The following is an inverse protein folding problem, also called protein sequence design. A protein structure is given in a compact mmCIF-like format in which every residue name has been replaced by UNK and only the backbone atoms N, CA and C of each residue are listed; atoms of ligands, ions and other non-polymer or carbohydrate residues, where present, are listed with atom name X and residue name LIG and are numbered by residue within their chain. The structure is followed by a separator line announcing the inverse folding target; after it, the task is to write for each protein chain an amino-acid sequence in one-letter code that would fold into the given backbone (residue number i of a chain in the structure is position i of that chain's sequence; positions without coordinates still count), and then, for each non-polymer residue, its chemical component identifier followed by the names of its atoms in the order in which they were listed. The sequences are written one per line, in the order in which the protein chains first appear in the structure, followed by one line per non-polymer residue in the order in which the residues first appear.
data_IF_060979167487
#
_entry.id   IF_060979167487
#
_cell.length_a   1.000
_cell.length_b   1.000
_cell.length_c   1.000
_cell.angle_alpha   90.00
_cell.angle_beta   90.00
_cell.angle_gamma   90.00
#
_symmetry.space_group_name_H-M   'P 1'
#
loop_
_entity.id
_entity.type
_entity.pdbx_description
1 polymer ?
#
# COMPACT_ATOMS: atom_id res chain seq x y z
N UNK A 1 22.19 -2.71 -31.42
CA UNK A 1 21.05 -2.28 -31.12
C UNK A 1 20.35 -2.47 -30.20
N UNK A 2 19.66 -1.88 -28.79
CA UNK A 2 19.12 -2.32 -27.95
C UNK A 2 17.69 -2.91 -27.98
N UNK A 3 17.30 -4.15 -28.24
CA UNK A 3 15.92 -4.96 -28.39
C UNK A 3 15.19 -4.98 -26.96
N UNK A 4 14.38 -4.31 -26.96
CA UNK A 4 12.97 -4.85 -25.94
C UNK A 4 11.95 -5.66 -26.02
N UNK A 5 11.69 -6.67 -25.32
CA UNK A 5 10.63 -7.69 -26.01
C UNK A 5 10.14 -7.95 -24.19
N UNK A 6 8.81 -8.69 -24.48
CA UNK A 6 7.67 -9.16 -23.60
C UNK A 6 8.15 -10.72 -23.20
N UNK A 7 8.33 -11.07 -22.39
CA UNK A 7 8.50 -12.66 -22.03
C UNK A 7 7.57 -12.99 -20.72
N UNK A 8 6.46 -13.31 -21.69
CA UNK A 8 5.37 -13.75 -20.64
C UNK A 8 5.48 -14.84 -19.71
N UNK A 9 6.14 -16.44 -20.17
CA UNK A 9 6.52 -17.45 -19.55
C UNK A 9 7.48 -16.82 -18.38
N UNK A 10 8.91 -16.09 -18.27
CA UNK A 10 9.23 -16.02 -17.83
C UNK A 10 8.57 -14.41 -16.81
N UNK A 11 7.37 -14.00 -17.07
CA UNK A 11 7.09 -13.03 -16.63
C UNK A 11 7.89 -11.95 -16.01
N UNK A 12 8.47 -11.26 -17.31
CA UNK A 12 9.17 -9.96 -17.49
C UNK A 12 8.94 -9.13 -18.82
N UNK A 13 9.19 -8.07 -18.99
CA UNK A 13 10.14 -7.13 -20.26
C UNK A 13 12.00 -7.27 -20.14
N UNK A 14 12.22 -7.94 -20.82
CA UNK A 14 13.84 -8.07 -21.36
C UNK A 14 14.40 -7.32 -22.26
N UNK A 15 15.44 -6.76 -22.16
CA UNK A 15 16.31 -6.08 -23.16
C UNK A 15 17.67 -6.79 -23.56
N UNK A 16 17.47 -6.93 -24.59
CA UNK A 16 19.24 -7.28 -25.08
C UNK A 16 19.95 -6.29 -25.83
N UNK A 17 21.03 -7.01 -26.18
CA UNK A 17 22.05 -6.03 -27.39
C UNK A 17 22.92 -7.40 -27.77
N UNK A 18 22.66 -7.34 -29.11
CA UNK A 18 23.18 -8.81 -29.37
C UNK A 18 23.33 -9.90 -29.47
N UNK A 19 21.88 -10.44 -28.90
CA UNK A 19 21.98 -11.51 -28.39
C UNK A 19 22.40 -11.59 -26.96
N UNK A 20 22.75 -10.97 -25.67
CA UNK A 20 22.83 -10.60 -24.42
C UNK A 20 22.09 -9.74 -23.96
N UNK A 21 21.64 -10.47 -22.51
CA UNK A 21 20.67 -9.81 -21.07
C UNK A 21 21.44 -8.47 -20.95
N UNK A 22 20.79 -7.43 -20.95
CA UNK A 22 20.91 -6.25 -20.55
C UNK A 22 20.20 -5.29 -19.77
N UNK A 23 19.04 -5.90 -19.30
CA UNK A 23 18.22 -5.24 -18.61
C UNK A 23 17.04 -6.05 -18.45
N UNK A 24 16.47 -6.09 -17.23
CA UNK A 24 15.05 -7.44 -17.19
C UNK A 24 14.20 -6.02 -16.53
N UNK A 25 12.82 -6.02 -16.59
CA UNK A 25 11.40 -5.60 -15.38
C UNK A 25 10.83 -6.51 -15.24
N UNK A 26 11.05 -7.25 -14.12
CA UNK A 26 10.17 -8.41 -13.67
C UNK A 26 8.70 -8.33 -12.87
N UNK A 27 7.69 -9.23 -12.71
CA UNK A 27 6.69 -9.01 -12.50
C UNK A 27 6.16 -10.46 -11.74
N UNK A 28 5.06 -9.90 -10.91
CA UNK A 28 4.37 -11.67 -10.28
C UNK A 28 2.83 -11.17 -10.60
N UNK A 29 1.86 -12.24 -10.28
CA UNK A 29 0.88 -12.43 -10.33
C UNK A 29 0.14 -13.34 -9.55
N UNK A 30 -0.06 -12.44 -8.19
CA UNK A 30 -0.79 -13.06 -7.03
C UNK A 30 -2.21 -13.16 -6.76
N UNK A 31 -2.80 -12.55 -7.55
CA UNK A 31 -4.72 -12.10 -7.76
C UNK A 31 -4.61 -11.77 -8.93
N UNK A 32 -5.83 -10.32 -9.09
CA UNK A 32 -6.15 -10.08 -10.17
C UNK A 32 -5.33 -8.76 -10.72
N UNK A 33 -4.40 -8.46 -9.89
CA UNK A 33 -3.09 -7.68 -10.56
C UNK A 33 -1.64 -7.68 -10.45
N UNK A 34 -1.03 -7.11 -11.04
CA UNK A 34 0.33 -8.07 -11.28
C UNK A 34 1.21 -6.28 -10.64
N UNK A 35 2.20 -7.85 -9.70
CA UNK A 35 3.47 -6.65 -9.00
C UNK A 35 4.72 -6.47 -9.89
N UNK A 36 4.77 -5.32 -10.22
CA UNK A 36 6.10 -5.26 -10.66
C UNK A 36 7.34 -5.08 -9.50
N UNK A 37 8.27 -6.21 -9.27
CA UNK A 37 9.21 -6.29 -8.32
C UNK A 37 10.28 -6.08 -8.48
N UNK A 38 11.11 -5.73 -9.23
CA UNK A 38 12.19 -5.81 -9.79
C UNK A 38 12.83 -5.32 -11.33
N UNK A 39 13.70 -4.25 -11.42
CA UNK A 39 13.93 -3.42 -12.72
C UNK A 39 15.37 -3.07 -12.64
N UNK A 40 15.97 -3.86 -13.07
CA UNK A 40 17.63 -3.74 -13.04
C UNK A 40 17.74 -3.68 -15.13
N UNK A 41 19.30 -3.03 -14.98
CA UNK A 41 19.70 -2.70 -16.09
C UNK A 41 21.40 -2.59 -16.09
N UNK A 42 22.14 -3.01 -17.17
CA UNK A 42 23.24 -3.16 -17.10
C UNK A 42 24.47 -1.93 -16.71
N UNK A 43 25.11 -1.97 -15.77
CA UNK A 43 25.74 -0.26 -15.26
C UNK A 43 26.07 0.34 -16.47
N UNK A 44 26.33 -0.15 -18.05
CA UNK A 44 27.14 0.23 -18.94
C UNK A 44 26.46 0.67 -19.19
N UNK A 45 24.89 0.54 -19.61
CA UNK A 45 23.98 0.97 -20.40
C UNK A 45 23.17 2.17 -19.35
N UNK A 46 23.71 2.42 -18.20
CA UNK A 46 23.09 3.72 -17.70
C UNK A 46 22.86 4.98 -18.64
N UNK A 47 21.52 5.50 -18.03
CA UNK A 47 21.41 6.83 -18.58
C UNK A 47 20.78 6.91 -20.24
N UNK A 48 20.41 5.38 -20.63
CA UNK A 48 20.08 5.29 -21.56
C UNK A 48 18.55 5.07 -21.77
N UNK A 49 17.75 5.44 -20.84
CA UNK A 49 16.75 4.73 -20.98
C UNK A 49 15.93 3.70 -20.98
N UNK A 50 16.30 2.00 -20.76
CA UNK A 50 16.26 1.07 -20.79
C UNK A 50 15.52 0.71 -20.14
N UNK A 51 15.58 1.28 -18.70
CA UNK A 51 14.93 0.68 -17.60
C UNK A 51 13.52 1.48 -17.49
N UNK A 52 13.44 2.79 -17.88
CA UNK A 52 12.06 3.07 -18.29
C UNK A 52 11.40 2.38 -19.52
N UNK A 53 12.01 2.01 -20.69
CA UNK A 53 11.31 1.20 -21.47
C UNK A 53 11.16 -0.26 -20.85
N UNK A 54 11.09 -0.63 -20.34
CA UNK A 54 11.17 -2.42 -19.25
C UNK A 54 10.25 -2.55 -18.86
N UNK A 55 9.93 -0.83 -18.01
CA UNK A 55 8.44 -0.92 -17.11
C UNK A 55 7.41 -0.62 -17.77
N UNK A 56 7.54 0.22 -18.87
CA UNK A 56 6.97 0.69 -20.19
C UNK A 56 6.11 -0.68 -20.94
N UNK A 57 7.20 -1.52 -21.31
CA UNK A 57 6.91 -2.80 -22.44
C UNK A 57 5.75 -3.59 -21.11
N UNK A 58 6.03 -3.35 -19.75
CA UNK A 58 5.12 -4.32 -18.79
C UNK A 58 3.85 -3.70 -18.62
N UNK A 59 3.33 -2.57 -18.64
CA UNK A 59 2.62 -1.52 -18.70
C UNK A 59 1.91 -1.77 -20.06
N UNK A 60 2.33 -1.70 -20.81
CA UNK A 60 1.40 -2.53 -22.47
C UNK A 60 0.57 -3.85 -22.23
N UNK A 61 1.81 -4.97 -21.64
CA UNK A 61 1.19 -5.95 -21.66
C UNK A 61 -0.05 -5.82 -20.55
N UNK A 62 0.20 -5.09 -19.40
CA UNK A 62 -1.00 -5.31 -18.37
C UNK A 62 -2.31 -4.64 -19.00
N UNK A 63 -2.06 -3.46 -19.85
CA UNK A 63 -3.61 -2.62 -20.45
C UNK A 63 -4.40 -4.21 -21.05
N UNK A 64 -3.09 -4.44 -21.87
CA UNK A 64 -3.65 -5.49 -23.10
C UNK A 64 -4.34 -6.34 -22.41
N UNK A 65 -3.85 -7.19 -21.16
CA UNK A 65 -4.59 -7.77 -20.31
C UNK A 65 -6.36 -7.40 -19.69
N UNK A 66 -5.90 -6.27 -19.52
CA UNK A 66 -7.18 -5.07 -18.76
C UNK A 66 -6.88 -5.99 -17.17
N UNK A 67 -5.48 -5.79 -16.97
CA UNK A 67 -5.08 -5.76 -15.52
C UNK A 67 -4.61 -4.51 -14.66
N UNK A 68 -4.71 -4.40 -14.10
CA UNK A 68 -3.86 -3.20 -12.85
C UNK A 68 -2.29 -3.14 -12.16
N UNK A 69 -1.68 -2.53 -12.20
CA UNK A 69 0.06 -3.04 -11.34
C UNK A 69 0.05 -2.19 -10.59
N UNK A 70 0.17 -2.97 -9.74
CA UNK A 70 1.38 -2.80 -8.17
C UNK A 70 2.81 -2.41 -8.50
N UNK A 71 2.90 -1.03 -8.32
CA UNK A 71 4.91 -1.00 -8.37
C UNK A 71 5.53 -1.35 -7.18
N UNK A 72 5.98 -2.54 -6.78
CA UNK A 72 6.69 -2.46 -5.33
C UNK A 72 8.65 -1.75 -5.49
N UNK A 73 8.65 -2.12 -6.59
CA UNK A 73 10.13 -1.87 -7.25
C UNK A 73 10.75 0.01 -6.83
N UNK A 74 11.49 0.44 -6.71
CA UNK A 74 11.45 1.82 -5.92
C UNK A 74 11.75 2.37 -7.36
N UNK A 75 12.21 2.07 -8.26
CA UNK A 75 12.64 2.57 -9.97
C UNK A 75 11.00 2.79 -10.34
N UNK A 76 9.92 1.76 -10.21
CA UNK A 76 8.57 1.65 -11.16
C UNK A 76 8.07 2.73 -9.99
N UNK A 77 8.12 2.55 -8.97
CA UNK A 77 7.62 3.69 -7.66
C UNK A 77 7.24 4.81 -8.20
N UNK A 78 8.93 5.37 -8.42
CA UNK A 78 9.33 6.66 -9.01
C UNK A 78 8.31 6.99 -10.39
N UNK A 79 8.55 6.26 -11.83
CA UNK A 79 8.04 6.11 -12.58
C UNK A 79 6.89 6.82 -12.80
N UNK A 80 5.89 5.49 -12.06
CA UNK A 80 4.15 5.96 -11.60
C UNK A 80 3.89 7.12 -10.42
N UNK A 81 4.92 7.98 -10.34
CA UNK A 81 4.97 9.21 -9.77
C UNK A 81 4.62 10.46 -10.42
N UNK A 82 5.74 9.86 -11.44
CA UNK A 82 6.29 11.27 -13.05
C UNK A 82 5.28 11.10 -14.28
N UNK A 83 4.39 9.64 -13.94
CA UNK A 83 3.78 9.75 -15.23
C UNK A 83 2.60 9.44 -15.16
N UNK A 84 1.43 10.72 -15.30
CA UNK A 84 -0.02 10.52 -14.67
C UNK A 84 -0.58 9.61 -15.72
N UNK A 85 -0.26 8.60 -16.55
CA UNK A 85 -0.78 7.53 -17.31
C UNK A 85 -0.61 6.34 -16.80
N UNK A 86 0.42 6.32 -15.77
CA UNK A 86 0.66 5.16 -15.30
C UNK A 86 -0.05 4.72 -13.86
N UNK A 87 -0.17 6.07 -13.20
CA UNK A 87 -1.65 6.51 -12.27
C UNK A 87 -2.44 5.69 -12.30
N UNK A 88 -2.95 5.70 -13.79
CA UNK A 88 -4.44 5.33 -14.37
C UNK A 88 -4.26 3.71 -14.07
N UNK A 89 -3.07 3.19 -14.20
CA UNK A 89 -2.78 1.44 -14.15
C UNK A 89 -2.60 0.99 -12.86
N UNK A 90 -2.20 1.78 -12.07
CA UNK A 90 -1.72 1.61 -10.64
C UNK A 90 -2.86 1.01 -10.01
N UNK A 91 -3.02 -0.19 -9.16
CA UNK A 91 -3.49 -1.01 -8.28
C UNK A 91 -3.28 -0.17 -6.84
N UNK A 92 -4.52 0.64 -6.36
CA UNK A 92 -4.39 1.42 -5.29
C UNK A 92 -4.86 0.53 -4.41
N UNK A 93 -3.56 -0.06 -3.19
CA UNK A 93 -3.76 -0.34 -2.21
C UNK A 93 -4.75 0.64 -1.28
N UNK A 94 -6.11 0.01 -1.19
CA UNK A 94 -6.82 0.78 0.25
C UNK A 94 -6.91 0.36 1.25
N UNK A 95 -5.87 1.24 2.39
CA UNK A 95 -6.05 0.88 3.54
C UNK A 95 -7.31 1.26 4.39
N UNK A 96 -7.77 0.23 5.28
CA UNK A 96 -9.65 0.73 5.82
C UNK A 96 -8.77 1.05 7.21
N UNK A 97 -9.11 2.48 7.54
CA UNK A 97 -8.93 2.98 8.96
C UNK A 97 -10.04 3.14 9.78
N UNK A 98 -10.58 2.12 10.74
CA UNK A 98 -11.40 2.05 12.09
C UNK A 98 -10.80 3.43 12.87
N UNK A 99 -11.89 4.65 12.58
CA UNK A 99 -12.14 5.19 14.03
C UNK A 99 -13.39 5.56 14.65
N UNK A 100 -13.93 6.57 15.39
CA UNK A 100 -14.55 6.82 15.98
C UNK A 100 -14.36 9.04 16.40
N UNK A 101 -15.54 9.25 16.34
CA UNK A 101 -16.08 10.70 15.50
C UNK A 101 -14.96 11.54 17.35
N UNK A 102 -15.80 10.56 18.30
CA UNK A 102 -15.31 11.01 19.67
C UNK A 102 -13.86 10.39 19.78
N UNK A 103 -12.82 10.41 18.96
CA UNK A 103 -11.74 9.64 19.28
C UNK A 103 -10.21 10.76 18.78
N UNK A 104 -9.55 11.22 20.01
CA UNK A 104 -9.09 12.60 20.04
C UNK A 104 -7.50 11.67 19.14
N UNK A 105 -6.92 10.45 19.03
CA UNK A 105 -6.00 10.64 18.46
C UNK A 105 -6.56 9.71 17.01
N UNK A 106 -8.08 9.28 17.08
CA UNK A 106 -8.86 8.99 15.59
C UNK A 106 -8.67 10.93 14.75
N UNK A 107 -8.71 11.60 15.52
CA UNK A 107 -8.60 12.55 14.66
C UNK A 107 -7.49 13.41 14.25
N UNK A 108 -6.48 12.73 14.67
CA UNK A 108 -5.22 13.39 14.97
C UNK A 108 -4.82 12.02 13.43
N UNK A 109 -4.92 11.32 13.15
CA UNK A 109 -4.40 10.66 12.19
C UNK A 109 -5.54 10.83 11.20
N UNK A 110 -6.88 11.05 11.21
CA UNK A 110 -8.04 11.31 10.06
C UNK A 110 -7.42 12.86 9.30
N UNK A 111 -6.96 13.85 10.07
CA UNK A 111 -6.23 14.52 9.48
C UNK A 111 -5.07 14.23 8.58
N UNK A 112 -4.40 13.52 8.51
CA UNK A 112 -3.04 13.16 7.86
C UNK A 112 -3.52 12.28 6.59
N UNK A 113 -4.19 11.66 6.53
CA UNK A 113 -5.15 11.52 5.28
C UNK A 113 -6.24 11.75 4.66
N UNK A 114 -6.60 13.05 4.95
CA UNK A 114 -7.22 14.16 4.33
C UNK A 114 -7.35 13.82 2.82
N UNK A 115 -8.31 13.81 2.01
CA UNK A 115 -7.91 13.52 0.86
C UNK A 115 -6.79 12.61 -0.16
N UNK A 116 -6.78 11.46 0.88
CA UNK A 116 -5.77 10.70 0.42
C UNK A 116 -6.87 9.36 -0.05
N UNK A 117 -6.74 8.88 -1.25
CA UNK A 117 -7.43 8.12 -1.82
C UNK A 117 -7.15 6.38 -1.56
N UNK A 118 -5.39 6.08 -0.71
CA UNK A 118 -5.31 5.11 -0.78
C UNK A 118 -5.84 4.59 0.88
N UNK A 119 -6.65 5.56 1.67
CA UNK A 119 -7.39 5.63 2.83
C UNK A 119 -8.75 5.39 2.75
N UNK A 120 -9.27 4.47 3.30
CA UNK A 120 -11.27 4.73 3.72
C UNK A 120 -11.28 5.03 5.13
N UNK A 121 -11.17 5.39 5.23
CA UNK A 121 -12.26 5.65 7.26
C UNK A 121 -13.58 5.48 7.17
N UNK A 122 -13.77 4.45 8.12
CA UNK A 122 -14.50 3.56 8.51
C UNK A 122 -15.07 4.23 10.00
N UNK A 123 -16.14 5.03 10.34
CA UNK A 123 -16.19 5.21 11.39
C UNK A 123 -17.53 4.10 12.28
N UNK A 124 -16.72 3.86 13.38
CA UNK A 124 -17.55 2.57 13.88
C UNK A 124 -18.93 3.02 15.04
N UNK A 125 -18.94 4.18 15.46
CA UNK A 125 -20.21 5.01 16.15
C UNK A 125 -21.14 5.21 14.53
N UNK A 126 -20.63 5.37 13.26
CA UNK A 126 -21.99 5.75 12.51
C UNK A 126 -22.97 4.78 12.35
N UNK A 127 -22.65 3.34 11.81
CA UNK A 127 -23.38 2.13 11.79
C UNK A 127 -22.87 1.24 12.71
N UNK A 128 -23.83 -0.01 13.10
CA UNK A 128 -23.74 -0.83 14.31
C UNK A 128 -22.95 -2.30 12.61
N UNK A 129 -23.26 -2.14 11.29
CA UNK A 129 -22.41 -3.00 11.03
C UNK A 129 -21.04 -2.70 11.00
N UNK A 130 -20.47 -1.63 10.75
CA UNK A 130 -19.06 -0.57 10.79
C UNK A 130 -18.63 -1.27 12.49
N UNK A 131 -19.31 -0.91 13.69
CA UNK A 131 -18.81 -1.95 14.72
C UNK A 131 -18.64 -2.91 14.97
N UNK A 132 -19.50 -4.21 13.88
CA UNK A 132 -19.59 -5.58 14.44
C UNK A 132 -18.27 -6.07 13.22
N UNK A 133 -17.90 -5.22 12.72
CA UNK A 133 -17.16 -5.55 11.20
C UNK A 133 -15.79 -5.15 12.32
N UNK A 134 -15.23 -4.18 12.73
CA UNK A 134 -14.44 -4.16 13.99
C UNK A 134 -14.04 -4.74 14.68
N UNK A 135 -15.03 -5.23 15.19
CA UNK A 135 -15.31 -6.06 16.42
C UNK A 135 -15.06 -7.53 16.22
N UNK A 136 -15.00 -7.80 14.93
CA UNK A 136 -14.64 -9.06 14.30
C UNK A 136 -13.11 -9.17 14.28
N UNK A 137 -12.41 -7.78 13.81
CA UNK A 137 -11.25 -7.77 13.60
C UNK A 137 -10.53 -8.35 14.82
N UNK A 138 -10.84 -7.07 15.89
CA UNK A 138 -10.17 -6.90 17.14
C UNK A 138 -10.57 -8.57 17.87
N UNK A 139 -10.95 -9.06 18.22
CA UNK A 139 -11.73 -9.94 18.59
C UNK A 139 -10.71 -11.32 18.12
N UNK A 140 -10.27 -11.38 16.78
CA UNK A 140 -9.34 -12.26 16.09
C UNK A 140 -8.14 -12.52 15.84
N UNK A 141 -7.45 -10.71 15.98
CA UNK A 141 -5.97 -10.35 16.00
C UNK A 141 -5.57 -10.21 17.18
N UNK A 142 -4.31 -10.72 17.37
CA UNK A 142 -3.74 -10.81 18.14
C UNK A 142 -2.94 -9.21 18.16
N UNK A 143 -2.77 -8.82 17.73
CA UNK A 143 -2.37 -7.11 17.66
C UNK A 143 -3.31 -6.34 18.84
N UNK A 144 -4.44 -6.85 18.96
CA UNK A 144 -5.48 -6.31 19.69
C UNK A 144 -5.39 -7.15 21.44
N UNK A 145 -3.99 -8.42 21.56
CA UNK A 145 -4.47 -8.67 22.72
C UNK A 145 -3.89 -7.71 24.11
N UNK A 146 -2.83 -7.44 24.32
CA UNK A 146 -2.71 -6.17 25.41
C UNK A 146 -3.91 -4.97 25.43
N UNK A 147 -4.13 -4.01 24.08
CA UNK A 147 -5.70 -3.25 24.32
C UNK A 147 -6.75 -4.07 24.88
N UNK A 148 -7.10 -5.50 24.44
CA UNK A 148 -8.11 -5.99 25.55
C UNK A 148 -7.60 -6.07 26.83
N UNK A 149 -6.50 -6.46 27.52
CA UNK A 149 -6.46 -6.32 28.86
C UNK A 149 -6.74 -5.77 29.50
N UNK A 150 -5.70 -4.23 28.91
CA UNK A 150 -5.86 -3.04 29.66
C UNK A 150 -7.07 -2.55 29.17
N UNK A 151 -8.51 -2.95 28.36
CA UNK A 151 -9.61 -2.42 28.39
C UNK A 151 -9.73 -1.33 27.26
N UNK A 152 -9.21 -1.18 26.53
CA UNK A 152 -8.52 -0.32 25.66
C UNK A 152 -9.82 -0.89 24.36
N UNK A 153 -9.92 0.39 23.81
CA UNK A 153 -11.01 0.02 22.42
C UNK A 153 -10.43 -0.38 21.30
N UNK A 154 -9.27 0.01 20.75
CA UNK A 154 -7.97 -0.16 19.68
C UNK A 154 -8.32 0.75 18.69
N UNK A 155 -8.54 1.45 18.96
CA UNK A 155 -8.68 2.64 17.36
C UNK A 155 -7.85 3.85 17.66
N UNK A 156 -7.42 4.51 16.62
CA UNK A 156 -7.36 4.02 15.03
C UNK A 156 -7.08 2.73 14.96
N UNK A 157 -7.30 1.58 13.96
CA UNK A 157 -6.89 0.69 13.39
C UNK A 157 -6.86 0.57 11.94
N UNK A 158 -5.69 -0.10 11.81
CA UNK A 158 -5.41 0.13 9.93
C UNK A 158 -5.57 -1.38 9.69
N UNK A 159 -6.35 -1.85 8.60
CA UNK A 159 -6.43 -2.94 7.88
C UNK A 159 -6.01 -3.18 6.10
N UNK A 160 -4.83 -3.57 6.13
CA UNK A 160 -4.39 -3.86 4.57
C UNK A 160 -5.36 -4.91 3.91
N UNK A 161 -5.22 -4.21 2.38
CA UNK A 161 -5.97 -5.19 1.81
C UNK A 161 -5.52 -6.66 1.54
N UNK A 162 -4.31 -7.23 1.92
CA UNK A 162 -3.74 -8.66 2.19
C UNK A 162 -4.49 -8.95 3.46
N UNK A 163 -5.16 -8.04 3.94
CA UNK A 163 -5.40 -8.86 5.84
C UNK A 163 -5.18 -8.52 6.67
N UNK A 164 -3.78 -7.81 6.58
CA UNK A 164 -3.02 -7.65 8.13
C UNK A 164 -3.62 -6.44 8.75
N UNK A 165 -3.28 -6.65 9.95
CA UNK A 165 -3.78 -5.67 10.88
C UNK A 165 -2.89 -4.72 11.94
N UNK A 166 -2.79 -3.61 11.89
CA UNK A 166 -1.91 -3.14 12.76
C UNK A 166 -2.91 -1.92 13.68
N UNK A 167 -2.69 -1.44 14.81
CA UNK A 167 -2.78 0.15 15.38
C UNK A 167 -1.64 1.27 15.55
N UNK A 168 -0.67 0.55 14.77
CA UNK A 168 0.68 1.45 15.19
C UNK A 168 0.30 2.22 13.42
N UNK A 169 -0.07 3.93 14.05
CA UNK A 169 0.07 4.07 12.49
C UNK A 169 1.27 4.82 11.72
N UNK A 170 2.19 4.33 12.63
CA UNK A 170 3.30 4.52 11.39
C UNK A 170 3.98 3.35 10.64
N UNK A 171 3.32 2.45 10.89
CA UNK A 171 3.18 0.97 10.21
C UNK A 171 2.59 1.43 8.56
N UNK A 172 1.66 2.34 8.69
CA UNK A 172 0.63 3.10 7.40
C UNK A 172 1.50 3.91 6.82
N UNK A 173 3.05 4.29 7.24
CA UNK A 173 3.18 5.78 6.69
C UNK A 173 2.74 7.14 7.66
N UNK A 174 1.92 7.24 8.57
CA UNK A 174 1.38 8.22 9.12
C UNK A 174 2.22 8.12 11.05
N UNK A 175 1.83 9.24 11.43
CA UNK A 175 2.24 9.83 12.79
C UNK A 175 1.55 9.44 13.72
N UNK A 176 1.61 8.47 15.31
CA UNK A 176 0.73 9.23 15.99
C UNK A 176 1.30 10.45 17.01
N UNK A 177 0.20 10.61 17.62
CA UNK A 177 0.01 11.60 17.92
C UNK A 177 1.03 11.39 19.44
N UNK A 178 1.61 13.42 19.58
CA UNK A 178 2.45 13.54 20.02
C UNK A 178 2.03 12.94 21.77
N UNK A 179 2.96 12.41 22.46
CA UNK A 179 2.46 12.07 23.98
C UNK A 179 2.80 13.47 24.60
N UNK A 180 1.40 13.93 24.68
CA UNK A 180 1.48 15.08 26.06
C UNK A 180 0.82 14.20 27.17
N UNK A 181 1.48 14.46 28.25
CA UNK A 181 1.99 13.36 29.36
C UNK A 181 0.49 13.90 30.44
N UNK A 182 -0.15 12.99 30.17
CA UNK A 182 -1.26 12.65 31.65
C UNK A 182 -2.85 12.46 30.78
N UNK A 183 -2.76 11.64 29.21
CA UNK A 183 -3.95 11.71 28.36
C UNK A 183 -4.20 10.48 27.93
N UNK A 184 -4.19 9.31 28.65
CA UNK A 184 -4.39 7.96 27.95
C UNK A 184 -6.20 7.74 28.35
N UNK A 185 -7.35 7.15 27.24
CA UNK A 185 -8.27 7.40 27.72
C UNK A 185 -8.60 5.75 28.51
N UNK A 186 -8.94 6.28 29.87
CA UNK A 186 -9.50 5.29 30.55
C UNK A 186 -10.60 4.57 30.56
N UNK A 187 -11.20 3.35 31.17
CA UNK A 187 -12.21 2.85 30.69
C UNK A 187 -13.54 3.72 32.17
N UNK A 188 -12.93 4.62 32.88
CA UNK A 188 -13.00 5.04 33.88
C UNK A 188 -13.37 6.67 33.29
N UNK A 189 -13.44 6.72 32.38
CA UNK A 189 -13.87 8.33 31.31
C UNK A 189 -12.83 9.33 32.10
N UNK A 190 -11.74 8.95 32.58
CA UNK A 190 -10.41 9.62 32.55
C UNK A 190 -9.63 9.86 31.75
N UNK A 191 -9.22 11.08 31.27
CA UNK A 191 -7.83 10.61 30.37
C UNK A 191 -8.84 11.06 29.16
N UNK A 192 -10.12 11.41 28.49
CA UNK A 192 -10.45 12.38 27.10
C UNK A 192 -10.98 13.51 27.28
#
# INVERSE_FOLDING_TARGET
MVNICYEQEQKRAAAYEEGRLIGACDYSMPGSYWIITHTQTDPAYAGQGIAANLVQCVMQAAEAADVKIKPICSYAEKLFTKIPEYALQEEKSIIRVYTMQTCHECAYVKAQIQDNANFEVIDIGEQVQNLKAFLKIRDNSPVFDDVRMNGYVGIPCFVMEDGAVTITPEEVGLRSEPVQDGQACKLDGTGC
#
